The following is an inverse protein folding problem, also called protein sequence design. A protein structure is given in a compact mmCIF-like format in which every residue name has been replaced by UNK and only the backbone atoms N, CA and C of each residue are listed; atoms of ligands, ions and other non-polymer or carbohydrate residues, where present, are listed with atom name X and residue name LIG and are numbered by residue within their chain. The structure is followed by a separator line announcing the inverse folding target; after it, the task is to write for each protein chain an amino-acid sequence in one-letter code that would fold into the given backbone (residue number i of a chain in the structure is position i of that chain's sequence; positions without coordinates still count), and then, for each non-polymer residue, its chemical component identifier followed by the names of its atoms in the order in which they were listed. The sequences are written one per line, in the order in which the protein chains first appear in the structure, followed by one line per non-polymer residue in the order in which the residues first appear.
data_IF_097325272157
#
_entry.id   IF_097325272157
#
_cell.length_a   1.000
_cell.length_b   1.000
_cell.length_c   1.000
_cell.angle_alpha   90.00
_cell.angle_beta   90.00
_cell.angle_gamma   90.00
#
_symmetry.space_group_name_H-M   'P 1'
#
loop_
_entity.id
_entity.type
_entity.pdbx_description
1 polymer ?
#
# COMPACT_ATOMS: atom_id res chain seq x y z
N UNK A 1 -17.01 -4.35 -13.52
CA UNK A 1 -16.36 -3.08 -13.06
C UNK A 1 -15.75 -2.61 -14.55
N UNK A 2 -16.52 -1.55 -14.72
CA UNK A 2 -15.93 -0.59 -16.07
C UNK A 2 -15.39 0.45 -15.71
N UNK A 3 -14.12 0.12 -16.02
CA UNK A 3 -13.18 1.60 -14.99
C UNK A 3 -12.43 2.01 -16.70
N UNK A 4 -12.22 3.22 -17.01
CA UNK A 4 -11.73 3.39 -18.08
C UNK A 4 -9.73 3.40 -17.43
N UNK A 5 -9.25 3.06 -18.09
CA UNK A 5 -7.71 3.04 -18.37
C UNK A 5 -7.14 4.74 -18.07
N UNK A 6 -6.68 5.12 -16.90
CA UNK A 6 -5.86 6.34 -17.12
C UNK A 6 -6.80 7.28 -16.18
N UNK A 7 -7.78 7.06 -15.79
CA UNK A 7 -8.78 7.65 -15.19
C UNK A 7 -8.24 7.52 -13.07
N UNK A 8 -8.45 8.56 -12.71
CA UNK A 8 -8.79 8.78 -11.06
C UNK A 8 -9.58 7.87 -10.28
N UNK A 9 -9.57 6.80 -9.95
CA UNK A 9 -10.64 5.95 -9.35
C UNK A 9 -10.74 5.93 -7.15
N UNK A 10 -11.87 6.66 -7.04
CA UNK A 10 -11.59 6.16 -5.46
C UNK A 10 -12.11 4.86 -4.94
N UNK A 11 -10.88 4.11 -4.42
CA UNK A 11 -11.28 2.83 -3.72
C UNK A 11 -11.06 3.16 -1.96
N UNK A 12 -12.69 2.43 -2.24
CA UNK A 12 -13.25 1.89 -0.78
C UNK A 12 -12.94 0.64 -0.24
N UNK A 13 -12.36 0.08 0.89
CA UNK A 13 -12.62 -0.78 1.43
C UNK A 13 -13.78 -0.89 2.35
N UNK A 14 -15.16 -1.95 1.67
CA UNK A 14 -16.03 -1.70 2.71
C UNK A 14 -16.17 -2.94 3.25
N UNK A 15 -15.73 -4.18 3.09
CA UNK A 15 -15.76 -5.22 3.57
C UNK A 15 -14.43 -5.88 4.41
N UNK A 16 -14.24 -6.24 5.35
CA UNK A 16 -12.78 -6.59 6.07
C UNK A 16 -12.26 -8.08 5.18
N UNK A 17 -11.05 -7.77 4.86
CA UNK A 17 -10.51 -9.14 3.89
C UNK A 17 -10.75 -10.03 4.70
N UNK A 18 -10.85 -11.38 4.30
CA UNK A 18 -11.18 -12.61 4.97
C UNK A 18 -9.37 -13.46 4.87
N UNK A 19 -8.69 -13.07 3.83
CA UNK A 19 -7.65 -13.96 3.38
C UNK A 19 -6.16 -12.66 3.08
N UNK A 20 -5.24 -13.27 3.56
CA UNK A 20 -3.87 -12.57 3.57
C UNK A 20 -3.35 -12.07 1.93
N UNK A 21 -4.00 -12.85 0.85
CA UNK A 21 -3.57 -12.72 -0.58
C UNK A 21 -4.36 -11.11 -0.82
N UNK A 22 -5.48 -11.23 -0.14
CA UNK A 22 -6.53 -9.91 -0.87
C UNK A 22 -5.95 -8.64 0.06
N UNK A 23 -5.47 -8.50 1.61
CA UNK A 23 -4.97 -8.27 2.47
C UNK A 23 -3.76 -7.14 1.56
N UNK A 24 -2.34 -8.20 1.20
CA UNK A 24 -1.48 -8.23 0.51
C UNK A 24 -1.88 -7.25 -0.69
N UNK A 25 -2.70 -7.55 -1.53
CA UNK A 25 -3.66 -7.05 -2.73
C UNK A 25 -3.95 -5.29 -2.59
N UNK A 26 -4.75 -5.01 -1.51
CA UNK A 26 -5.27 -3.91 -0.97
C UNK A 26 -4.49 -2.74 -0.39
N UNK A 27 -3.42 -3.87 0.32
CA UNK A 27 -2.33 -2.34 0.79
C UNK A 27 -1.52 -2.51 -0.71
N UNK A 28 -1.31 -2.56 -1.14
CA UNK A 28 -0.25 -2.78 -2.52
C UNK A 28 -1.01 -1.43 -3.41
N UNK A 29 -2.27 -1.65 -3.48
CA UNK A 29 -3.22 -1.05 -4.38
C UNK A 29 -3.46 0.40 -3.54
N UNK A 30 -3.46 0.59 -2.38
CA UNK A 30 -3.59 2.01 -1.48
C UNK A 30 -2.99 2.39 -0.74
N UNK A 31 -1.49 1.80 -1.56
CA UNK A 31 0.00 2.51 -1.41
C UNK A 31 -0.03 3.47 -2.42
N UNK A 32 -0.38 3.15 -3.77
CA UNK A 32 -0.29 4.03 -4.51
C UNK A 32 -1.20 5.09 -5.11
N UNK A 33 -2.33 5.11 -3.93
CA UNK A 33 -2.27 6.98 -3.50
C UNK A 33 -1.24 7.89 -3.52
N UNK A 34 -1.22 9.17 -3.73
CA UNK A 34 -0.14 10.23 -3.21
C UNK A 34 0.14 10.61 -1.68
N UNK A 35 -1.00 10.35 -1.20
CA UNK A 35 -0.88 10.91 0.89
C UNK A 35 -0.36 10.00 1.17
N UNK A 36 -0.15 8.50 1.22
CA UNK A 36 0.26 7.36 1.41
C UNK A 36 1.82 7.23 1.24
N UNK A 37 2.03 7.52 -0.42
CA UNK A 37 3.37 7.63 -0.72
C UNK A 37 4.04 8.46 0.05
N UNK A 38 3.60 10.03 0.04
CA UNK A 38 4.13 11.06 0.66
C UNK A 38 4.26 10.73 1.90
N UNK A 39 3.19 9.70 3.23
CA UNK A 39 4.00 9.06 4.35
C UNK A 39 4.40 8.07 4.14
N UNK A 40 5.00 7.51 4.03
CA UNK A 40 5.91 5.97 3.47
C UNK A 40 7.09 6.93 3.24
N UNK A 41 7.19 7.36 2.40
CA UNK A 41 8.64 8.54 2.08
C UNK A 41 9.53 9.02 3.34
N UNK A 42 8.31 9.77 4.33
CA UNK A 42 8.54 10.03 5.77
C UNK A 42 9.25 9.46 6.42
N UNK A 43 8.26 7.64 6.81
CA UNK A 43 8.32 6.96 7.28
C UNK A 43 9.84 5.68 7.26
N UNK A 44 10.14 6.05 5.64
CA UNK A 44 11.39 5.37 5.06
C UNK A 44 12.75 6.31 5.81
N UNK A 45 12.98 8.03 5.30
CA UNK A 45 13.54 8.58 5.97
C UNK A 45 14.00 8.28 7.59
N UNK A 46 12.68 8.59 8.57
CA UNK A 46 13.23 8.30 9.95
C UNK A 46 13.75 6.42 9.70
N UNK A 47 13.73 5.75 9.19
CA UNK A 47 14.30 4.95 9.22
C UNK A 47 15.54 4.29 8.97
N UNK A 48 16.20 5.16 7.85
CA UNK A 48 17.16 5.70 7.89
C UNK A 48 18.07 6.26 8.76
N UNK A 49 17.64 7.41 9.18
CA UNK A 49 18.08 8.31 10.55
C UNK A 49 18.30 7.47 11.38
N UNK A 50 17.48 6.09 11.65
CA UNK A 50 17.99 5.12 12.78
C UNK A 50 18.44 4.10 12.44
N UNK A 51 19.27 3.87 11.59
CA UNK A 51 20.35 2.78 11.37
C UNK A 51 21.15 2.84 12.17
N UNK A 52 21.58 1.63 12.38
CA UNK A 52 22.45 1.19 13.81
C UNK A 52 23.71 0.22 13.08
N UNK A 53 24.73 0.71 13.44
CA UNK A 53 25.80 -0.26 12.57
C UNK A 53 26.87 -0.80 13.88
N UNK A 54 26.60 -2.61 13.71
CA UNK A 54 27.31 -3.17 14.64
C UNK A 54 28.32 -3.93 13.56
N UNK A 55 29.47 -4.37 14.16
CA UNK A 55 30.34 -5.12 14.04
C UNK A 55 29.41 -6.66 13.90
N UNK A 56 29.92 -7.19 12.61
CA UNK A 56 29.87 -8.88 12.76
C UNK A 56 30.97 -9.68 11.79
N UNK A 57 31.72 -9.91 12.93
CA UNK A 57 33.34 -11.19 11.94
C UNK A 57 33.87 -10.28 11.49
N UNK A 58 34.38 -8.73 12.34
CA UNK A 58 35.06 -7.86 11.81
C UNK A 58 34.57 -6.76 10.45
N UNK A 59 33.51 -7.29 9.96
CA UNK A 59 32.48 -6.58 9.48
C UNK A 59 31.03 -5.74 9.90
N UNK A 60 31.32 -4.22 9.40
CA UNK A 60 30.28 -3.63 9.43
C UNK A 60 28.55 -4.12 9.09
N UNK A 61 28.06 -4.12 10.10
CA UNK A 61 26.58 -4.95 9.55
C UNK A 61 25.47 -3.51 10.22
N UNK A 62 24.67 -3.66 8.72
CA UNK A 62 23.58 -2.57 9.18
C UNK A 62 22.40 -3.07 9.78
N UNK A 63 21.61 -2.54 10.89
CA UNK A 63 20.70 -3.07 11.85
C UNK A 63 19.62 -1.71 11.21
N UNK A 64 18.53 -2.02 10.51
CA UNK A 64 17.62 -1.54 10.22
C UNK A 64 16.28 -1.38 11.03
N UNK A 65 15.54 -0.58 11.27
CA UNK A 65 14.77 -0.77 11.71
C UNK A 65 13.48 -1.54 11.11
N UNK A 66 12.12 -2.13 11.41
CA UNK A 66 11.48 -2.87 10.90
C UNK A 66 10.12 -2.11 10.28
N UNK A 67 10.08 -2.24 8.95
CA UNK A 67 9.30 -1.42 8.05
C UNK A 67 7.78 -1.08 8.52
N UNK A 68 7.57 0.31 8.20
CA UNK A 68 6.17 0.74 9.12
C UNK A 68 5.09 0.82 7.93
N UNK A 69 4.57 -0.19 7.45
CA UNK A 69 3.36 0.41 6.11
C UNK A 69 2.12 0.93 6.84
N UNK A 70 2.01 2.47 5.92
CA UNK A 70 1.01 3.11 5.97
C UNK A 70 -0.31 2.48 5.64
N UNK A 71 -0.59 1.99 4.90
CA UNK A 71 -1.29 1.32 4.52
C UNK A 71 -1.66 -0.27 5.02
N UNK A 72 -3.09 -0.58 6.04
CA UNK A 72 -3.05 -1.87 6.36
C UNK A 72 -4.04 -2.87 5.37
N UNK A 73 -4.49 -2.15 4.72
CA UNK A 73 -5.92 -3.04 4.09
C UNK A 73 -6.95 -3.41 4.57
N UNK A 74 -7.56 -2.29 5.60
CA UNK A 74 -8.24 -3.14 6.95
C UNK A 74 -9.67 -2.03 5.96
N UNK A 75 -11.25 -2.73 6.73
CA UNK A 75 -12.14 -1.97 6.52
C UNK A 75 -12.31 -0.87 7.13
N UNK A 76 -12.61 0.33 6.03
CA UNK A 76 -12.40 1.53 6.56
C UNK A 76 -11.64 2.45 5.75
N UNK A 77 -10.46 1.72 5.39
CA UNK A 77 -9.71 2.55 4.42
C UNK A 77 -9.52 3.00 2.85
N UNK A 78 -9.47 4.20 2.93
CA UNK A 78 -9.97 4.16 1.28
C UNK A 78 -8.69 5.46 1.09
N UNK A 79 -8.96 5.09 -0.66
CA UNK A 79 -7.70 6.27 -1.24
C UNK A 79 -8.16 6.47 -3.11
N UNK A 80 -7.39 7.48 -3.61
CA UNK A 80 -7.52 7.89 -4.74
C UNK A 80 -6.36 7.41 -5.41
N UNK A 81 -6.63 6.55 -6.69
CA UNK A 81 -5.85 5.75 -7.31
C UNK A 81 -5.85 5.96 -8.55
N UNK A 82 -4.65 6.14 -9.51
CA UNK A 82 -4.51 6.06 -11.19
C UNK A 82 -4.84 4.60 -11.48
N UNK A 83 -6.40 4.58 -11.96
CA UNK A 83 -6.53 3.11 -12.92
C UNK A 83 -5.59 3.02 -13.58
N UNK A 84 -4.36 2.42 -13.55
CA UNK A 84 -3.93 1.78 -14.55
C UNK A 84 -4.67 0.51 -15.10
N UNK A 85 -3.64 -0.69 -15.88
CA UNK A 85 -4.42 -2.08 -16.41
C UNK A 85 -4.05 -2.84 -15.59
N UNK A 86 -2.91 -3.02 -14.54
CA UNK A 86 -2.80 -4.01 -13.48
C UNK A 86 -3.69 -3.69 -12.40
N UNK A 87 -3.33 -2.27 -12.24
CA UNK A 87 -4.70 -1.67 -10.78
C UNK A 87 -5.76 -2.15 -11.12
N UNK A 88 -6.76 -1.90 -12.40
CA UNK A 88 -7.78 -2.73 -12.84
C UNK A 88 -7.66 -4.14 -12.59
N UNK A 89 -6.68 -5.31 -12.93
CA UNK A 89 -6.48 -6.72 -12.75
C UNK A 89 -6.61 -6.69 -10.84
N UNK A 90 -5.72 -5.92 -10.42
CA UNK A 90 -5.79 -5.90 -8.56
C UNK A 90 -7.03 -5.57 -8.36
N UNK A 91 -8.10 -4.65 -8.66
CA UNK A 91 -9.41 -4.55 -8.60
C UNK A 91 -10.33 -5.25 -8.69
N UNK A 92 -10.01 -5.76 -10.18
CA UNK A 92 -11.06 -7.07 -9.86
C UNK A 92 -11.05 -8.29 -9.57
N UNK A 93 -9.59 -8.87 -8.67
CA UNK A 93 -9.42 -9.54 -7.66
C UNK A 93 -9.59 -9.49 -6.41
N UNK A 94 -10.32 -8.15 -6.10
CA UNK A 94 -10.22 -8.16 -4.31
C UNK A 94 -11.57 -7.18 -4.73
N UNK A 95 -12.66 -7.19 -5.89
CA UNK A 95 -13.84 -6.56 -5.88
C UNK A 95 -14.89 -7.26 -5.18
N UNK A 96 -14.66 -8.08 -4.41
CA UNK A 96 -15.87 -8.78 -3.15
C UNK A 96 -15.74 -8.18 -1.92
N UNK A 97 -14.47 -7.06 -1.84
CA UNK A 97 -14.27 -6.31 -0.83
C UNK A 97 -14.00 -4.81 -0.83
N UNK A 98 -14.58 -4.30 -1.69
CA UNK A 98 -14.08 -2.94 -2.28
C UNK A 98 -15.17 -2.18 -3.22
N UNK A 99 -15.43 -0.57 -2.94
CA UNK A 99 -16.28 -0.05 -3.65
C UNK A 99 -15.18 0.92 -4.49
N UNK A 100 -16.02 0.82 -5.63
CA UNK A 100 -15.02 1.85 -6.30
C UNK A 100 -16.31 2.89 -6.93
N UNK A 101 -16.02 3.94 -6.79
CA UNK A 101 -16.67 5.19 -7.15
C UNK A 101 -15.38 5.94 -8.36
N UNK A 102 -15.87 6.49 -9.48
CA UNK A 102 -15.21 7.49 -10.21
C UNK A 102 -14.72 8.98 -9.30
N UNK A 103 -13.18 8.96 -9.37
CA UNK A 103 -12.73 10.49 -8.55
C UNK A 103 -13.03 11.50 -8.69
#
# INVERSE_FOLDING_TARGET
MDIQIGTNVQVKVVKQPTNEAAIKTLRRVLAKDESIKAEKKRLDKVADSKLRYKTRGGRPWIQRMVKIHPAQGVQGEQGVIFASADVINDLKSVSRFIEVTPA
#
